data_IF_423779774305
#
_entry.id   IF_423779774305
#
_cell.length_a   1.000
_cell.length_b   1.000
_cell.length_c   1.000
_cell.angle_alpha   90.00
_cell.angle_beta   90.00
_cell.angle_gamma   90.00
#
_symmetry.space_group_name_H-M   'P 1'
#
loop_
_entity.id
_entity.type
_entity.pdbx_description
1 polymer ?
#
# COMPACT_ATOMS: atom_id res chain seq x y z
N UNK A 1 -3.57 -10.27 -13.06
CA UNK A 1 -2.48 -10.44 -11.91
C UNK A 1 -1.18 -9.75 -12.48
N UNK A 2 -0.93 -10.50 -13.62
CA UNK A 2 0.89 -9.92 -13.99
C UNK A 2 1.17 -8.67 -13.99
N UNK A 3 -0.03 -7.87 -14.48
CA UNK A 3 0.10 -6.22 -14.32
C UNK A 3 0.34 -5.91 -13.15
N UNK A 4 -0.21 -6.20 -12.18
CA UNK A 4 0.00 -5.55 -11.01
C UNK A 4 1.64 -6.07 -10.56
N UNK A 5 2.13 -7.06 -10.53
CA UNK A 5 3.92 -7.69 -10.33
C UNK A 5 4.59 -6.74 -11.22
N UNK A 6 4.15 -6.13 -12.64
CA UNK A 6 5.43 -5.56 -13.80
C UNK A 6 4.95 -4.15 -13.34
N UNK A 7 4.01 -3.56 -12.60
CA UNK A 7 4.08 -2.48 -11.97
C UNK A 7 5.03 -2.07 -10.74
N UNK A 8 5.08 -3.10 -10.00
CA UNK A 8 5.62 -3.12 -8.46
C UNK A 8 7.11 -3.73 -8.88
N UNK A 9 7.68 -4.39 -10.19
CA UNK A 9 9.29 -4.41 -10.41
C UNK A 9 9.63 -2.68 -10.95
N UNK A 10 8.71 -2.40 -12.06
CA UNK A 10 9.04 -1.52 -12.61
C UNK A 10 9.52 -0.41 -11.95
N UNK A 11 8.87 0.02 -11.20
CA UNK A 11 8.79 1.61 -10.65
C UNK A 11 9.82 1.07 -9.31
N UNK A 12 10.54 0.45 -8.90
CA UNK A 12 12.02 0.13 -8.06
C UNK A 12 13.02 0.93 -8.56
N UNK A 13 13.46 1.42 -9.50
CA UNK A 13 14.52 2.53 -9.88
C UNK A 13 14.13 3.79 -9.71
N UNK A 14 12.56 4.08 -9.62
CA UNK A 14 12.28 5.48 -9.41
C UNK A 14 12.28 5.55 -7.94
N UNK A 15 11.64 4.64 -6.97
CA UNK A 15 11.63 5.05 -5.82
C UNK A 15 12.63 5.77 -4.85
N UNK A 16 13.78 5.22 -5.03
CA UNK A 16 15.27 5.92 -3.96
C UNK A 16 15.17 7.11 -4.47
N UNK A 17 15.40 7.63 -5.88
CA UNK A 17 15.67 8.91 -6.21
C UNK A 17 14.64 9.71 -5.78
N UNK A 18 13.19 9.49 -5.73
CA UNK A 18 12.10 9.53 -5.66
C UNK A 18 12.20 10.37 -3.60
N UNK A 19 12.44 9.40 -2.93
CA UNK A 19 12.59 9.30 -1.58
C UNK A 19 13.58 10.05 -1.23
N UNK A 20 14.61 10.49 -1.89
CA UNK A 20 15.87 11.48 -1.64
C UNK A 20 15.54 12.56 -1.87
N UNK A 21 14.59 13.25 -3.37
CA UNK A 21 14.22 14.43 -3.51
C UNK A 21 13.02 14.76 -2.86
N UNK A 22 11.91 14.44 -2.36
CA UNK A 22 10.89 14.49 -1.97
C UNK A 22 10.72 14.24 -0.37
N UNK A 23 11.29 13.33 0.37
CA UNK A 23 11.61 12.60 1.72
C UNK A 23 10.46 12.10 1.64
N UNK A 24 11.21 10.77 2.64
CA UNK A 24 10.05 9.53 2.80
C UNK A 24 8.69 10.33 3.37
N UNK A 25 8.43 10.82 4.50
CA UNK A 25 7.13 11.09 4.75
C UNK A 25 6.26 12.20 3.35
N UNK A 26 6.82 12.83 2.76
CA UNK A 26 6.07 13.57 1.93
C UNK A 26 5.56 11.82 0.40
N UNK A 27 6.82 11.45 0.44
CA UNK A 27 6.50 9.92 -0.53
C UNK A 27 5.36 9.44 0.11
N UNK A 28 5.51 9.29 1.28
CA UNK A 28 4.59 8.05 2.26
C UNK A 28 2.87 9.01 2.36
N UNK A 29 2.85 9.96 2.20
CA UNK A 29 1.49 11.21 2.00
C UNK A 29 1.16 10.80 0.89
N UNK A 30 1.77 11.18 -0.52
CA UNK A 30 1.60 11.09 -1.59
C UNK A 30 0.73 9.67 -1.73
N UNK A 31 2.03 8.70 -1.93
CA UNK A 31 1.45 7.68 -1.89
C UNK A 31 0.43 6.80 -1.21
N UNK A 32 0.01 7.15 0.10
CA UNK A 32 -1.28 6.72 0.69
C UNK A 32 -2.48 7.40 0.33
N UNK A 33 -2.71 8.61 -0.07
CA UNK A 33 -3.46 9.72 -1.12
C UNK A 33 -3.97 9.01 -2.52
N UNK A 34 -2.76 8.06 -2.63
CA UNK A 34 -2.93 7.71 -4.12
C UNK A 34 -3.58 6.00 -3.88
N UNK A 35 -2.66 5.52 -2.93
CA UNK A 35 -3.58 4.22 -2.80
C UNK A 35 -5.25 4.15 -2.10
N UNK A 36 -5.24 5.22 -1.66
CA UNK A 36 -6.87 5.62 -1.30
C UNK A 36 -7.96 6.02 -2.75
N UNK A 37 -7.15 6.38 -3.50
CA UNK A 37 -8.09 6.87 -4.88
C UNK A 37 -7.78 5.60 -5.67
N UNK A 38 -6.68 4.56 -5.82
CA UNK A 38 -7.02 3.12 -6.29
C UNK A 38 -7.33 2.90 -5.58
N UNK A 39 -8.18 2.41 -4.84
CA UNK A 39 -9.38 1.33 -3.84
C UNK A 39 -10.53 2.16 -4.13
N UNK A 40 -10.52 3.33 -4.19
CA UNK A 40 -12.00 4.13 -4.88
C UNK A 40 -12.16 3.90 -6.03
N UNK A 41 -11.06 4.16 -6.96
CA UNK A 41 -11.51 3.40 -8.42
C UNK A 41 -11.88 1.70 -8.35
N UNK A 42 -11.55 1.22 -7.65
CA UNK A 42 -11.63 -0.35 -8.10
C UNK A 42 -12.84 -0.49 -7.49
N UNK A 43 -13.24 -0.02 -6.72
CA UNK A 43 -14.60 -0.45 -6.00
C UNK A 43 -15.78 0.50 -6.93
N UNK A 44 -15.09 1.66 -7.85
CA UNK A 44 -16.42 1.64 -8.63
C UNK A 44 -16.29 1.30 -10.26
N UNK A 45 -15.40 0.31 -10.46
CA UNK A 45 -15.43 -0.77 -11.49
C UNK A 45 -16.41 -1.68 -11.71
N UNK A 46 -16.96 -1.27 -12.35
CA UNK A 46 -18.37 -2.74 -12.87
C UNK A 46 -17.40 -3.54 -13.86
N UNK A 47 -18.66 -4.39 -14.37
CA UNK A 47 -18.37 -5.85 -15.31
C UNK A 47 -18.04 -4.88 -16.66
N UNK A 48 -18.13 -4.38 -16.68
CA UNK A 48 -18.54 -3.85 -18.36
C UNK A 48 -16.90 -3.36 -18.68
N UNK A 49 -16.22 -2.81 -17.61
CA UNK A 49 -15.01 -1.69 -18.20
C UNK A 49 -14.06 -2.43 -18.56
N UNK A 50 -13.04 -2.13 -19.63
CA UNK A 50 -12.70 -2.53 -20.71
C UNK A 50 -11.58 -2.98 -19.68
N UNK A 51 -10.82 -4.39 -20.27
CA UNK A 51 -9.98 -5.45 -19.69
C UNK A 51 -8.46 -4.23 -18.86
N UNK A 52 -8.55 -3.43 -20.36
CA UNK A 52 -7.00 -2.45 -20.50
C UNK A 52 -7.39 -1.10 -19.18
N UNK A 53 -7.98 -1.01 -19.04
CA UNK A 53 -8.72 0.04 -17.42
C UNK A 53 -8.36 -0.76 -16.23
N UNK A 54 -9.11 -1.90 -16.14
CA UNK A 54 -8.40 -2.69 -15.13
C UNK A 54 -6.73 -2.86 -14.85
N UNK A 55 -6.26 -3.30 -15.83
CA UNK A 55 -5.38 -3.31 -16.30
C UNK A 55 -4.02 -2.45 -15.73
N UNK A 56 -4.82 -1.37 -15.93
CA UNK A 56 -3.79 -0.19 -15.83
C UNK A 56 -3.94 0.38 -14.28
N UNK A 57 -5.31 0.43 -13.28
CA UNK A 57 -5.26 0.44 -12.53
C UNK A 57 -4.64 -0.40 -11.57
N UNK A 58 -4.75 -1.76 -11.62
CA UNK A 58 -3.97 -2.74 -10.99
C UNK A 58 -2.18 -2.53 -11.07
N UNK A 59 -2.16 -2.21 -11.88
CA UNK A 59 -0.39 -1.58 -12.81
C UNK A 59 0.61 -0.52 -11.42
N UNK A 60 -0.72 0.52 -11.69
CA UNK A 60 -0.86 1.37 -10.79
C UNK A 60 -0.72 1.38 -9.20
N UNK A 61 -1.65 0.38 -8.96
CA UNK A 61 -1.80 -0.34 -7.33
C UNK A 61 -0.50 -1.18 -7.04
N UNK A 62 -0.01 -2.06 -8.35
CA UNK A 62 0.93 -2.60 -7.98
C UNK A 62 2.54 -1.38 -7.40
N UNK A 63 2.59 -0.82 -7.93
CA UNK A 63 3.53 0.34 -8.39
C UNK A 63 3.64 1.61 -7.08
N UNK A 64 2.41 1.78 -6.38
CA UNK A 64 1.91 2.18 -5.33
C UNK A 64 2.29 1.30 -3.77
N UNK A 65 2.28 0.20 -4.09
CA UNK A 65 2.76 -0.81 -3.63
C UNK A 65 4.17 -1.37 -2.98
N UNK A 66 4.90 -1.08 -4.31
CA UNK A 66 6.22 -1.17 -4.25
C UNK A 66 6.89 -0.09 -3.58
N UNK A 67 6.35 1.47 -3.68
CA UNK A 67 7.50 2.54 -3.01
C UNK A 67 6.71 2.52 -1.83
N UNK A 68 5.63 2.30 -1.10
CA UNK A 68 4.97 2.38 0.46
C UNK A 68 5.89 1.13 1.05
N UNK A 69 6.18 0.12 0.56
CA UNK A 69 6.72 -1.20 1.45
C UNK A 69 8.40 -0.48 0.54
N UNK A 70 9.02 -0.05 0.29
CA UNK A 70 10.60 0.32 0.09
C UNK A 70 10.21 1.65 1.11
N UNK A 71 9.25 2.56 1.54
CA UNK A 71 9.47 3.75 1.88
C UNK A 71 9.07 2.90 3.15
N UNK A 72 8.78 2.16 3.95
CA UNK A 72 8.05 2.01 5.27
C UNK A 72 9.13 1.16 5.49
N UNK A 73 9.76 0.17 5.04
CA UNK A 73 11.63 -0.17 5.48
C UNK A 73 12.58 0.59 5.18
N UNK A 74 12.92 1.32 4.65
CA UNK A 74 14.01 2.65 4.88
C UNK A 74 13.33 3.00 6.46
N UNK A 75 12.24 3.80 6.12
CA UNK A 75 11.77 4.51 7.47
C UNK A 75 11.90 3.72 8.98
N UNK A 76 11.75 1.76 9.05
CA UNK A 76 12.16 0.85 9.99
C UNK A 76 13.36 0.78 10.25
N UNK A 77 14.30 1.06 9.40
CA UNK A 77 15.86 0.57 9.64
C UNK A 77 16.46 1.78 9.68
N UNK A 78 15.91 3.55 9.47
CA UNK A 78 16.59 4.07 9.20
C UNK A 78 17.59 5.23 10.86
N UNK A 79 16.51 4.53 11.81
CA UNK A 79 17.49 4.17 13.84
C UNK A 79 18.30 3.31 14.33
N UNK A 80 18.27 2.29 13.24
CA UNK A 80 18.89 0.84 13.58
C UNK A 80 20.46 1.29 13.87
N UNK A 81 21.05 0.75 14.81
CA UNK A 81 22.14 0.39 15.11
C UNK A 81 23.02 -0.55 14.18
N UNK A 82 23.80 -0.72 13.79
CA UNK A 82 24.61 -1.59 12.82
C UNK A 82 24.54 -2.87 13.51
N UNK A 83 24.97 -3.02 14.91
CA UNK A 83 25.11 -4.38 15.87
C UNK A 83 23.30 -4.99 16.07
N UNK A 84 22.55 -4.24 15.72
CA UNK A 84 20.88 -4.80 15.88
C UNK A 84 20.24 -4.90 14.78
N UNK A 85 20.65 -4.70 13.45
CA UNK A 85 20.58 -4.97 12.04
C UNK A 85 19.79 -6.25 12.00
N UNK A 86 20.48 -7.15 12.36
CA UNK A 86 19.87 -8.69 12.34
C UNK A 86 18.63 -8.14 12.93
N UNK A 87 18.63 -8.63 14.28
CA UNK A 87 17.46 -8.65 14.81
C UNK A 87 15.90 -7.58 14.55
N UNK A 88 16.15 -6.46 13.79
CA UNK A 88 15.56 -5.82 13.56
C UNK A 88 14.91 -6.35 12.20
N UNK A 89 15.34 -6.89 11.21
CA UNK A 89 15.27 -7.43 10.22
C UNK A 89 14.81 -8.69 10.54
N UNK A 90 14.58 -9.35 11.40
CA UNK A 90 13.73 -10.59 11.64
C UNK A 90 12.52 -10.14 12.04
N UNK A 91 12.37 -9.13 13.56
CA UNK A 91 11.44 -8.63 13.88
C UNK A 91 10.40 -7.91 12.49
N UNK A 92 11.44 -6.95 11.85
CA UNK A 92 10.64 -6.06 10.86
C UNK A 92 9.66 -7.67 9.67
N UNK A 93 10.51 -8.61 9.37
CA UNK A 93 10.23 -9.71 8.38
C UNK A 93 8.71 -9.91 8.75
N UNK A 94 8.97 -11.13 10.27
CA UNK A 94 7.96 -11.50 11.29
C UNK A 94 6.33 -10.28 11.17
N UNK A 95 6.31 -9.42 11.29
CA UNK A 95 6.03 -8.15 11.13
C UNK A 95 5.27 -8.13 10.00
N UNK A 96 5.78 -7.79 8.60
CA UNK A 96 5.15 -8.01 7.38
C UNK A 96 4.47 -9.15 7.02
N UNK A 97 4.96 -10.91 7.24
CA UNK A 97 4.07 -12.26 7.16
C UNK A 97 2.71 -11.84 8.27
N UNK A 98 2.54 -11.49 9.41
CA UNK A 98 1.92 -11.37 9.91
C UNK A 98 0.68 -9.86 9.45
N UNK A 99 0.96 -9.18 8.95
CA UNK A 99 0.03 -7.83 8.50
C UNK A 99 -0.11 -8.26 6.88
N UNK A 100 0.56 -9.40 6.29
CA UNK A 100 0.24 -10.02 5.24
C UNK A 100 -0.91 -10.80 5.35
N UNK A 101 -1.16 -11.55 5.97
CA UNK A 101 -1.39 -12.48 6.47
C UNK A 101 -3.22 -12.04 7.16
N UNK A 102 -3.08 -11.29 8.27
CA UNK A 102 -4.31 -10.12 8.29
C UNK A 102 -5.14 -9.58 7.53
N UNK A 103 -4.12 -8.47 6.76
CA UNK A 103 -5.12 -8.16 5.40
C UNK A 103 -5.59 -9.25 4.82
N UNK A 104 -5.03 -10.08 4.32
CA UNK A 104 -6.08 -11.36 3.36
C UNK A 104 -7.30 -11.88 4.14
N UNK A 105 -6.98 -11.87 5.66
CA UNK A 105 -7.95 -12.24 6.22
C UNK A 105 -9.29 -11.49 6.44
N UNK A 106 -8.93 -10.04 6.60
CA UNK A 106 -9.64 -9.13 6.66
C UNK A 106 -10.51 -8.68 5.40
N UNK A 107 -9.70 -8.87 4.47
CA UNK A 107 -10.55 -8.95 2.74
C UNK A 107 -11.27 -9.64 2.73
N UNK A 108 -11.05 -11.07 3.05
CA UNK A 108 -11.89 -12.28 2.98
C UNK A 108 -13.00 -12.28 4.03
N UNK A 109 -13.05 -11.93 5.47
CA UNK A 109 -13.93 -11.37 6.34
C UNK A 109 -15.12 -9.93 5.35
N UNK A 110 -14.40 -9.22 5.59
CA UNK A 110 -15.16 -8.22 4.72
C UNK A 110 -16.06 -8.57 3.25
N UNK A 111 -15.97 -9.31 2.23
CA UNK A 111 -16.13 -10.26 1.34
C UNK A 111 -17.24 -10.90 1.60
N UNK A 112 -16.67 -11.51 2.39
CA UNK A 112 -17.72 -12.30 3.27
C UNK A 112 -19.19 -12.43 3.88
N UNK A 113 -19.13 -10.89 4.48
CA UNK A 113 -20.32 -9.84 5.50
C UNK A 113 -20.63 -9.18 4.17
N UNK A 114 -20.51 -9.09 3.18
CA UNK A 114 -20.69 -7.96 2.17
C UNK A 114 -21.31 -8.68 1.22
N UNK A 115 -21.30 -10.20 0.76
CA UNK A 115 -21.81 -10.86 -0.17
C UNK A 115 -23.65 -11.26 0.05
N UNK A 116 -23.41 -11.61 1.53
CA UNK A 116 -25.20 -11.88 1.13
C UNK A 116 -25.92 -10.61 1.57
N UNK A 117 -25.83 -9.51 1.98
CA UNK A 117 -26.10 -7.89 2.09
C UNK A 117 -26.16 -7.45 -0.06
N UNK A 118 -25.56 -8.08 -0.70
CA UNK A 118 -25.24 -7.60 -1.96
C UNK A 118 -26.56 -8.17 -3.04
N UNK A 119 -27.08 -7.35 -3.48
CA UNK A 119 -28.23 -7.40 -4.47
C UNK A 119 -27.80 -7.50 -5.48
N UNK A 120 -26.63 -7.08 -6.31
CA UNK A 120 -26.26 -7.35 -7.47
C UNK A 120 -24.16 -8.01 -7.50
N UNK A 121 -24.09 -9.22 -7.57
CA UNK A 121 -22.85 -9.36 -7.74
C UNK A 121 -21.40 -8.91 -7.84
N UNK A 122 -21.48 -7.49 -7.98
CA UNK A 122 -20.34 -6.78 -8.03
C UNK A 122 -20.71 -6.14 -7.17
N UNK A 123 -21.88 -5.67 -5.75
CA UNK A 123 -21.07 -4.69 -4.79
C UNK A 123 -20.94 -4.77 -3.73
N UNK A 124 -20.95 -6.48 -3.55
CA UNK A 124 -20.14 -6.85 -2.49
C UNK A 124 -19.04 -6.88 -2.65
N UNK A 125 -17.75 -6.66 -3.54
CA UNK A 125 -16.40 -6.46 -3.99
C UNK A 125 -16.25 -4.77 -3.41
N UNK A 126 -17.14 -3.65 -4.01
CA UNK A 126 -16.94 -2.11 -4.41
C UNK A 126 -16.90 -1.89 -2.65
N UNK A 127 -18.06 -2.86 -1.89
CA UNK A 127 -17.89 -2.35 -0.32
C UNK A 127 -16.42 -2.64 0.28
N UNK A 128 -16.23 -4.13 -0.15
CA UNK A 128 -15.03 -3.98 0.74
C UNK A 128 -13.48 -3.35 0.26
N UNK A 129 -13.95 -3.07 -1.13
CA UNK A 129 -12.71 -1.97 -1.69
C UNK A 129 -12.79 -0.62 -1.01
N UNK A 130 -13.87 -0.05 -0.48
CA UNK A 130 -14.38 0.69 -0.42
C UNK A 130 -13.84 1.20 1.16
N UNK A 131 -14.17 0.14 2.00
CA UNK A 131 -13.87 -0.16 3.27
C UNK A 131 -12.20 -0.47 3.52
N UNK A 132 -11.93 -0.92 2.76
CA UNK A 132 -10.08 -0.93 2.64
C UNK A 132 -9.88 0.13 2.68
N UNK A 133 -10.42 1.23 1.45
CA UNK A 133 -9.90 2.44 1.33
C UNK A 133 -9.72 2.88 2.24
N UNK A 134 -11.22 3.11 3.08
CA UNK A 134 -11.23 3.74 4.13
C UNK A 134 -10.08 3.33 5.44
N UNK A 135 -9.92 2.12 5.87
CA UNK A 135 -8.74 1.64 6.52
C UNK A 135 -7.12 2.39 6.63
N UNK A 136 -7.21 2.73 4.96
CA UNK A 136 -6.09 2.81 4.34
C UNK A 136 -5.59 4.49 4.60
N UNK A 137 -6.93 5.04 4.25
CA UNK A 137 -6.65 6.65 5.62
C UNK A 137 -6.08 6.34 7.25
N UNK A 138 -6.41 5.79 7.57
CA UNK A 138 -5.46 5.78 9.08
C UNK A 138 -4.07 5.39 8.59
N UNK A 139 -3.49 5.10 7.86
CA UNK A 139 -1.73 4.94 7.73
C UNK A 139 -1.61 6.90 7.03
N UNK A 140 -2.29 7.30 6.24
CA UNK A 140 -2.67 8.96 6.19
C UNK A 140 -2.64 9.70 7.61
N UNK A 141 -3.51 9.47 8.48
CA UNK A 141 -3.09 10.42 9.76
C UNK A 141 -1.87 9.45 10.52
N UNK A 142 -1.64 8.04 10.69
CA UNK A 142 0.05 7.95 10.90
C UNK A 142 0.81 8.64 10.71
N UNK A 143 0.88 9.01 9.21
CA UNK A 143 1.89 9.46 8.44
C UNK A 143 1.96 11.19 8.48
N UNK A 144 0.82 11.23 9.05
CA UNK A 144 0.70 13.23 9.22
C UNK A 144 1.49 13.15 10.64
N UNK A 145 1.28 12.47 11.16
CA UNK A 145 1.95 12.47 12.79
C UNK A 145 3.60 12.21 12.56
N UNK A 146 3.91 11.74 11.81
CA UNK A 146 5.52 11.45 11.76
C UNK A 146 6.08 13.01 11.76
N UNK A 147 7.45 12.95 12.35
CA UNK A 147 8.19 14.17 12.13
C UNK A 147 8.79 14.46 10.85
N UNK A 148 8.92 15.65 10.67
CA UNK A 148 9.25 16.29 8.70
C UNK A 148 10.91 15.89 8.64
N UNK A 149 11.60 15.80 9.67
CA UNK A 149 12.52 15.16 9.36
C UNK A 149 12.89 13.62 9.36
N UNK A 150 12.14 12.87 9.55
CA UNK A 150 11.78 11.52 9.47
C UNK A 150 12.53 11.04 8.81
N UNK A 151 13.63 10.05 9.28
CA UNK A 151 14.18 9.09 7.76
C UNK A 151 15.32 9.99 7.19
N UNK A 152 15.39 11.28 7.88
CA UNK A 152 16.73 12.02 7.25
C UNK A 152 18.08 11.62 7.28
N UNK A 153 18.38 10.99 8.29
CA UNK A 153 19.84 10.37 8.51
C UNK A 153 20.16 9.37 6.73
N UNK A 154 19.07 8.36 6.02
CA UNK A 154 19.21 7.61 5.04
C UNK A 154 19.14 8.70 3.41
N UNK A 155 18.37 9.55 3.78
CA UNK A 155 18.03 10.28 2.66
C UNK A 155 18.77 11.89 2.42
N UNK A 156 19.89 11.64 3.00
CA UNK A 156 21.44 12.52 2.44
C UNK A 156 22.52 12.20 1.89
#
# INVERSE_FOLDING_TARGET
MAALFVGNIAIKPVTTPLMRRWGIRRVLLVNGVLSVLCFGLLACLSADVPVAVIAGVLFVSGALRSIGFTAYNTLAFSDVDAGELTHASTLNAAVQELAAGLGVAVGALLLGVFTPVSHAGGQAYSWTYLTLGLLMMLTIIETLRLPTDAGAAVTR
#
